data_IF_309017333996
#
_entry.id   IF_309017333996
#
_cell.length_a   1.000
_cell.length_b   1.000
_cell.length_c   1.000
_cell.angle_alpha   90.00
_cell.angle_beta   90.00
_cell.angle_gamma   90.00
#
_symmetry.space_group_name_H-M   'P 1'
#
loop_
_entity.id
_entity.type
_entity.pdbx_description
1 polymer ?
#
# COMPACT_ATOMS: atom_id res chain seq x y z
N UNK A 1 -26.45 12.92 -10.64
CA UNK A 1 -26.14 12.67 -10.07
C UNK A 1 -26.53 12.97 -9.66
N UNK A 2 -25.88 12.80 -9.93
CA UNK A 2 -25.67 13.13 -10.17
C UNK A 2 -24.82 12.85 -10.44
N UNK A 3 -24.35 12.54 -10.57
CA UNK A 3 -23.91 12.57 -10.47
C UNK A 3 -23.70 12.74 -9.91
N UNK A 4 -23.91 12.77 -10.00
CA UNK A 4 -23.36 12.69 -9.04
C UNK A 4 -23.78 12.28 -8.62
N UNK A 5 -24.09 11.83 -8.54
CA UNK A 5 -23.60 11.13 -7.87
C UNK A 5 -23.43 10.08 -7.68
N UNK A 6 -23.58 9.62 -8.70
CA UNK A 6 -22.69 8.53 -8.40
C UNK A 6 -21.53 8.49 -8.25
N UNK A 7 -22.05 8.63 -8.82
CA UNK A 7 -20.25 9.08 -8.35
C UNK A 7 -20.28 9.43 -7.66
N UNK A 8 -21.09 9.88 -6.81
CA UNK A 8 -20.81 10.16 -5.75
C UNK A 8 -20.68 9.40 -4.91
N UNK A 9 -20.71 8.05 -5.00
CA UNK A 9 -20.27 7.13 -3.87
C UNK A 9 -18.97 6.70 -4.86
N UNK A 10 -19.03 6.15 -5.87
CA UNK A 10 -17.96 5.80 -6.43
C UNK A 10 -17.08 7.54 -6.60
N UNK A 11 -17.51 8.03 -6.98
CA UNK A 11 -17.04 9.83 -7.10
C UNK A 11 -16.34 9.75 -5.45
N UNK A 12 -17.06 9.59 -4.37
CA UNK A 12 -16.41 9.62 -3.11
C UNK A 12 -15.64 8.98 -2.74
N UNK A 13 -15.59 7.57 -3.52
CA UNK A 13 -14.21 6.62 -3.23
C UNK A 13 -13.29 6.91 -4.14
N UNK A 14 -13.41 8.12 -5.64
CA UNK A 14 -12.54 8.30 -6.02
C UNK A 14 -11.81 9.52 -5.50
N UNK A 15 -12.33 10.45 -4.88
CA UNK A 15 -11.84 11.38 -3.96
C UNK A 15 -11.33 10.92 -2.52
N UNK A 16 -11.24 9.99 -2.50
CA UNK A 16 -11.26 9.18 -0.72
C UNK A 16 -9.40 9.58 -0.97
N UNK A 17 -9.05 9.10 0.06
CA UNK A 17 -7.59 9.50 -0.06
C UNK A 17 -6.76 7.91 -0.19
N UNK A 18 -5.94 7.74 -1.45
CA UNK A 18 -5.23 6.57 -1.98
C UNK A 18 -4.63 5.88 -1.00
N UNK A 19 -4.86 4.93 -0.91
CA UNK A 19 -4.22 3.94 0.05
C UNK A 19 -2.64 4.22 -0.26
N UNK A 20 -1.73 4.34 1.23
CA UNK A 20 -0.66 4.00 1.25
C UNK A 20 0.19 3.05 1.95
N UNK A 21 0.91 2.83 0.37
CA UNK A 21 1.87 1.19 1.06
C UNK A 21 2.96 2.23 1.48
N UNK A 22 3.41 1.14 2.77
CA UNK A 22 4.89 1.74 3.32
C UNK A 22 5.77 0.19 3.54
N UNK A 23 6.60 0.52 2.59
CA UNK A 23 7.68 -0.50 3.38
C UNK A 23 8.39 -0.43 4.42
N UNK A 24 8.80 -1.40 5.05
CA UNK A 24 9.82 -1.04 6.42
C UNK A 24 10.48 -2.33 6.48
N UNK A 25 11.43 -2.29 6.86
CA UNK A 25 12.28 -3.78 7.63
C UNK A 25 11.31 -4.31 8.48
N UNK A 26 11.97 -5.30 9.11
CA UNK A 26 11.80 -5.73 10.50
C UNK A 26 11.82 -5.35 11.39
N UNK A 27 12.55 -4.21 11.38
CA UNK A 27 12.73 -3.48 12.78
C UNK A 27 11.88 -2.39 13.07
N UNK A 28 10.85 -2.06 11.71
CA UNK A 28 9.90 -1.42 11.53
C UNK A 28 10.43 -0.20 10.68
N UNK A 29 11.56 0.04 10.50
CA UNK A 29 12.48 1.26 9.89
C UNK A 29 11.60 1.64 8.20
N UNK A 30 11.18 3.06 8.35
CA UNK A 30 10.63 2.80 6.84
C UNK A 30 11.76 2.85 5.63
N UNK A 31 11.57 2.27 4.83
CA UNK A 31 12.29 1.86 3.17
C UNK A 31 11.58 3.08 2.32
N UNK A 32 10.41 2.60 2.04
CA UNK A 32 10.31 3.61 0.95
C UNK A 32 8.34 3.65 1.33
N UNK A 33 7.78 4.40 0.56
CA UNK A 33 6.62 4.66 0.52
C UNK A 33 5.99 5.20 -0.69
N UNK A 34 4.61 4.74 -1.20
CA UNK A 34 4.04 4.80 -2.50
C UNK A 34 2.45 4.82 -2.31
N UNK A 35 1.85 5.49 -3.21
CA UNK A 35 0.51 5.31 -3.31
C UNK A 35 0.34 4.51 -4.78
N UNK A 36 1.09 3.91 -5.28
CA UNK A 36 0.83 3.41 -6.84
C UNK A 36 0.56 1.98 -6.16
N UNK A 37 -1.00 1.64 -6.37
CA UNK A 37 -1.63 0.18 -5.40
C UNK A 37 -1.52 -0.76 -6.43
N UNK A 38 -1.04 -0.54 -8.01
CA UNK A 38 -1.97 -1.04 -9.59
C UNK A 38 -0.85 -2.78 -9.25
N UNK A 39 0.26 -2.98 -8.56
CA UNK A 39 0.86 -4.09 -8.38
C UNK A 39 1.38 -4.05 -7.15
N UNK A 40 1.00 -5.07 -5.86
CA UNK A 40 1.61 -5.12 -4.85
C UNK A 40 2.74 -6.35 -4.76
N UNK A 41 3.63 -6.24 -4.69
CA UNK A 41 4.70 -7.94 -4.23
C UNK A 41 4.06 -8.52 -3.58
N UNK A 42 4.20 -9.61 -3.52
CA UNK A 42 3.62 -10.77 -2.40
C UNK A 42 4.81 -11.36 -2.24
N UNK A 43 4.65 -12.03 -0.69
CA UNK A 43 5.41 -12.57 0.33
C UNK A 43 6.11 -13.63 -0.49
N UNK A 44 7.75 -13.39 -0.13
CA UNK A 44 8.66 -14.36 -1.24
C UNK A 44 8.98 -13.35 -2.55
N UNK A 45 8.72 -12.59 -2.59
CA UNK A 45 8.45 -11.96 -4.12
C UNK A 45 9.92 -10.76 -3.63
N UNK A 46 10.46 -10.72 -4.49
CA UNK A 46 11.65 -9.51 -4.61
C UNK A 46 11.84 -8.07 -5.00
N UNK A 47 11.97 -6.98 -4.58
CA UNK A 47 11.55 -5.97 -4.83
C UNK A 47 12.58 -5.45 -4.64
N UNK A 48 12.72 -4.08 -5.62
CA UNK A 48 13.96 -3.35 -5.28
C UNK A 48 12.92 -2.08 -4.92
N UNK A 49 13.90 -1.52 -3.67
CA UNK A 49 13.60 0.03 -3.00
C UNK A 49 14.85 0.64 -3.15
N UNK A 50 14.60 1.80 -4.25
CA UNK A 50 15.38 2.14 -4.75
C UNK A 50 16.48 2.05 -5.81
N UNK A 51 17.41 1.65 -4.72
CA UNK A 51 18.83 0.47 -5.79
C UNK A 51 18.69 -0.76 -5.03
N UNK A 52 18.26 -1.14 -3.60
CA UNK A 52 18.58 -2.04 -2.75
C UNK A 52 17.51 -3.17 -2.68
N UNK A 53 18.10 -4.30 -3.18
CA UNK A 53 16.74 -5.49 -3.66
C UNK A 53 16.88 -5.80 -1.80
N UNK A 54 15.51 -6.20 -1.90
CA UNK A 54 14.96 -7.19 -1.00
C UNK A 54 13.80 -7.89 -1.31
N UNK A 55 13.59 -8.43 0.04
CA UNK A 55 11.92 -9.95 0.16
C UNK A 55 11.66 -9.49 0.69
N UNK A 56 10.32 -10.03 0.44
CA UNK A 56 8.99 -9.69 1.04
C UNK A 56 8.81 -10.44 2.07
N UNK A 57 9.00 -10.23 3.08
CA UNK A 57 8.64 -10.97 4.54
C UNK A 57 7.13 -11.43 4.78
N UNK A 58 6.12 -10.36 4.80
CA UNK A 58 5.23 -9.72 5.60
C UNK A 58 4.22 -8.86 5.06
N UNK A 59 2.91 -8.93 5.16
CA UNK A 59 2.05 -7.66 4.50
C UNK A 59 1.15 -7.74 5.55
N UNK A 60 1.00 -6.76 6.09
CA UNK A 60 -0.41 -6.19 6.94
C UNK A 60 -0.78 -4.98 6.81
N UNK A 61 -1.97 -5.29 6.78
CA UNK A 61 -3.25 -3.73 6.19
C UNK A 61 -3.96 -3.06 7.60
N UNK A 62 -3.80 -1.93 7.09
CA UNK A 62 -4.78 -1.36 8.60
C UNK A 62 -6.69 -0.91 7.79
N UNK A 63 -7.20 -1.38 8.39
CA UNK A 63 -8.60 -0.87 8.25
C UNK A 63 -9.10 -0.70 8.98
N UNK A 64 -9.19 0.65 9.43
CA UNK A 64 -9.46 1.48 10.84
C UNK A 64 -11.28 1.70 10.78
N UNK A 65 -11.69 1.29 9.17
CA UNK A 65 -13.59 1.53 9.29
C UNK A 65 -13.66 1.06 7.70
N UNK A 66 -13.55 -0.27 7.63
CA UNK A 66 -13.72 -0.76 6.85
C UNK A 66 -13.08 -0.98 5.42
N UNK A 67 -12.11 0.27 5.28
CA UNK A 67 -11.49 0.48 3.85
C UNK A 67 -10.39 0.79 4.86
N UNK A 68 -9.37 0.31 3.44
CA UNK A 68 -7.80 -0.01 3.68
C UNK A 68 -7.26 0.81 3.51
N UNK A 69 -6.55 1.50 4.19
CA UNK A 69 -6.14 3.08 4.22
C UNK A 69 -4.12 2.69 3.97
N UNK A 70 -3.97 1.79 4.46
CA UNK A 70 -2.43 1.57 4.18
C UNK A 70 -1.78 0.19 4.33
N UNK A 71 -0.94 0.03 3.44
CA UNK A 71 -0.83 -1.28 3.49
C UNK A 71 0.60 -1.61 4.06
N UNK A 72 1.14 -1.90 5.16
CA UNK A 72 2.60 -2.29 5.70
C UNK A 72 3.32 -3.58 4.63
N UNK A 73 4.16 -3.72 4.21
CA UNK A 73 4.85 -4.50 3.29
C UNK A 73 6.54 -4.29 4.19
N UNK A 74 6.49 -5.93 5.15
CA UNK A 74 7.93 -6.14 5.50
C UNK A 74 8.56 -6.48 4.82
N UNK A 75 9.81 -6.08 4.53
CA UNK A 75 10.53 -6.18 4.12
C UNK A 75 12.16 -6.57 4.48
N UNK A 76 12.72 -7.96 4.13
CA UNK A 76 14.45 -8.04 4.11
C UNK A 76 14.76 -8.16 3.55
N UNK A 77 16.48 -7.35 4.06
CA UNK A 77 17.59 -7.80 2.56
C UNK A 77 17.47 -8.79 1.91
N UNK A 78 17.41 -9.28 0.50
CA UNK A 78 17.48 -9.75 -0.22
C UNK A 78 19.05 -10.51 -0.08
#
# INVERSE_FOLDING_TARGET
MRATDWQDRMVASLFSNPVIITYVDPDNVQLAESTDNRLLPRVGENVRLGRTPYVVERIGYDIPAGTVERVWIVCRPA
#
